data_IF_703714940324
#
_entry.id   IF_703714940324
#
_cell.length_a   1.000
_cell.length_b   1.000
_cell.length_c   1.000
_cell.angle_alpha   90.00
_cell.angle_beta   90.00
_cell.angle_gamma   90.00
#
_symmetry.space_group_name_H-M   'P 1'
#
loop_
_entity.id
_entity.type
_entity.pdbx_description
1 polymer ?
#
# COMPACT_ATOMS: atom_id res chain seq x y z
N UNK A 1 -3.17 24.64 49.54
CA UNK A 1 -2.31 24.56 47.95
C UNK A 1 -2.09 23.35 47.79
N UNK A 2 -3.01 22.26 47.46
CA UNK A 2 -2.94 20.91 47.10
C UNK A 2 -4.15 20.31 45.63
N UNK A 3 -2.84 20.11 44.43
CA UNK A 3 -3.29 20.16 43.21
C UNK A 3 -4.45 18.86 43.08
N UNK A 4 -5.15 19.04 42.64
CA UNK A 4 -6.43 18.12 41.76
C UNK A 4 -5.68 18.07 40.11
N UNK A 5 -5.37 16.56 40.58
CA UNK A 5 -4.79 15.91 38.89
C UNK A 5 -6.13 15.98 38.06
N UNK A 6 -5.79 16.75 37.34
CA UNK A 6 -6.82 16.59 35.80
C UNK A 6 -6.24 15.66 34.76
N UNK A 7 -6.63 14.80 34.31
CA UNK A 7 -6.75 13.69 34.07
C UNK A 7 -7.11 13.72 32.75
N UNK A 8 -6.88 14.63 31.64
CA UNK A 8 -7.22 15.19 30.75
C UNK A 8 -6.23 13.92 29.56
N UNK A 9 -6.20 12.94 29.99
CA UNK A 9 -5.78 11.53 28.74
C UNK A 9 -6.48 11.79 27.49
N UNK A 10 -6.07 13.07 26.73
CA UNK A 10 -6.58 13.17 25.25
C UNK A 10 -5.88 12.11 24.38
N UNK A 11 -7.35 11.75 23.74
CA UNK A 11 -7.46 11.09 22.94
C UNK A 11 -6.00 11.31 21.82
N UNK A 12 -5.21 10.61 22.03
CA UNK A 12 -3.72 10.86 20.68
C UNK A 12 -4.71 9.92 19.40
N UNK A 13 -5.00 10.74 18.75
CA UNK A 13 -5.22 10.40 16.77
C UNK A 13 -3.76 9.42 16.93
N UNK A 14 -3.58 8.07 16.68
CA UNK A 14 -2.44 7.47 16.67
C UNK A 14 -2.37 7.76 15.06
N UNK A 15 -1.68 8.73 14.59
CA UNK A 15 -1.57 9.11 13.29
C UNK A 15 -0.89 7.57 12.29
N UNK A 16 -1.44 7.34 12.02
CA UNK A 16 -0.67 6.26 10.96
C UNK A 16 -0.06 7.43 9.42
N UNK A 17 1.18 7.56 10.19
CA UNK A 17 1.91 8.59 9.55
C UNK A 17 1.91 7.51 8.32
N UNK A 18 1.05 7.64 7.14
CA UNK A 18 1.15 6.57 5.76
C UNK A 18 0.03 7.12 4.64
N UNK A 19 0.56 7.36 3.28
CA UNK A 19 0.04 8.10 2.24
C UNK A 19 -1.12 7.05 2.20
N UNK A 20 -2.43 7.56 2.41
CA UNK A 20 -3.92 6.81 2.21
C UNK A 20 -3.87 6.58 0.70
N UNK A 21 -4.25 5.17 -0.04
CA UNK A 21 -4.43 5.15 -1.54
C UNK A 21 -6.11 5.61 -1.31
N UNK A 22 -6.34 6.42 -3.01
CA UNK A 22 -7.56 7.24 -3.58
C UNK A 22 -8.55 5.93 -3.86
N UNK A 23 -9.83 6.27 -3.62
CA UNK A 23 -10.58 5.13 -4.26
C UNK A 23 -9.79 3.30 -4.35
N UNK A 24 -9.54 2.66 -3.38
CA UNK A 24 -8.35 1.67 -3.05
C UNK A 24 -9.81 0.88 -3.19
N UNK A 25 -11.42 0.86 -2.51
CA UNK A 25 -12.15 -0.08 -2.49
C UNK A 25 -12.90 -0.11 -3.80
N UNK A 26 -13.16 0.68 -4.74
CA UNK A 26 -13.59 0.73 -5.59
C UNK A 26 -12.97 0.02 -6.65
N UNK A 27 -11.29 0.54 -6.76
CA UNK A 27 -10.73 -0.16 -7.45
C UNK A 27 -10.19 -1.52 -7.05
N UNK A 28 -10.09 -2.17 -6.09
CA UNK A 28 -10.46 -3.84 -6.01
C UNK A 28 -11.58 -4.38 -6.42
N UNK A 29 -12.64 -3.75 -6.08
CA UNK A 29 -13.92 -4.31 -6.83
C UNK A 29 -14.06 -4.35 -7.90
N UNK A 30 -13.57 -3.50 -8.86
CA UNK A 30 -13.80 -3.22 -10.25
C UNK A 30 -12.72 -4.04 -10.68
N UNK A 31 -11.38 -4.22 -10.51
CA UNK A 31 -10.71 -5.35 -10.76
C UNK A 31 -10.35 -6.74 -10.56
N UNK A 32 -11.64 -6.43 -9.26
CA UNK A 32 -11.83 -8.16 -8.55
C UNK A 32 -10.68 -8.69 -8.68
N UNK A 33 -9.58 -8.77 -7.83
CA UNK A 33 -8.29 -9.81 -8.41
C UNK A 33 -8.81 -11.14 -7.45
N UNK A 34 -8.09 -12.04 -8.43
CA UNK A 34 -8.67 -13.52 -8.20
C UNK A 34 -6.98 -14.72 -7.90
N UNK A 35 -6.89 -15.80 -7.65
CA UNK A 35 -5.86 -16.28 -7.73
C UNK A 35 -5.42 -16.94 -9.09
N UNK A 36 -4.09 -16.57 -9.50
CA UNK A 36 -3.56 -16.73 -10.59
C UNK A 36 -3.75 -15.65 -11.46
N UNK A 37 -4.11 -14.34 -10.98
CA UNK A 37 -4.09 -13.43 -12.21
C UNK A 37 -3.66 -12.24 -12.34
N UNK A 38 -2.28 -11.70 -13.33
CA UNK A 38 -1.55 -11.11 -13.38
C UNK A 38 -2.26 -9.61 -13.70
N UNK A 39 -1.85 -8.70 -13.29
CA UNK A 39 -2.29 -7.20 -13.24
C UNK A 39 -1.24 -6.12 -13.45
N UNK A 40 -1.12 -5.15 -13.87
CA UNK A 40 -0.21 -3.96 -14.38
C UNK A 40 -1.12 -3.15 -13.73
N UNK A 41 -0.11 -2.21 -12.77
CA UNK A 41 -0.68 -0.81 -12.00
C UNK A 41 0.99 0.29 -12.83
N UNK A 42 -0.03 0.56 -13.46
CA UNK A 42 0.62 1.25 -14.47
C UNK A 42 1.19 3.20 -13.71
N UNK A 43 1.07 3.13 -12.24
CA UNK A 43 1.25 4.28 -11.41
C UNK A 43 1.86 3.94 -9.97
N UNK A 44 2.60 3.20 -10.20
CA UNK A 44 2.96 2.20 -8.64
C UNK A 44 2.77 2.85 -7.85
N UNK A 45 3.43 4.82 -7.96
CA UNK A 45 3.46 5.63 -6.62
C UNK A 45 3.87 5.51 -5.35
N UNK A 46 3.42 5.34 -4.54
CA UNK A 46 3.29 5.06 -2.89
C UNK A 46 3.49 3.01 -3.09
N UNK A 47 2.71 2.59 -3.40
CA UNK A 47 2.74 1.12 -3.73
C UNK A 47 0.99 0.41 -3.12
N UNK A 48 0.54 1.54 -2.65
CA UNK A 48 -0.61 1.07 -1.59
C UNK A 48 -1.98 0.40 -2.54
N UNK A 49 -2.13 0.84 -3.95
CA UNK A 49 -2.85 -0.54 -4.62
C UNK A 49 -2.25 -1.66 -4.81
N UNK A 50 -0.80 -1.43 -5.35
CA UNK A 50 -0.43 -2.80 -5.69
C UNK A 50 -0.34 -3.58 -4.59
N UNK A 51 -0.12 -3.54 -3.30
CA UNK A 51 0.16 -3.96 -2.22
C UNK A 51 -1.60 -4.30 -2.07
N UNK A 52 -2.31 -3.93 -2.49
CA UNK A 52 -4.16 -3.87 -1.63
C UNK A 52 -4.22 -4.92 -2.75
N UNK A 53 -3.98 -5.49 -4.26
CA UNK A 53 -4.44 -6.11 -5.27
C UNK A 53 -3.26 -7.59 -4.64
N UNK A 54 -1.98 -7.90 -4.41
CA UNK A 54 -1.26 -8.53 -3.97
C UNK A 54 -1.56 -9.56 -2.53
N UNK A 55 -2.69 -8.74 -1.55
CA UNK A 55 -2.90 -9.17 -0.51
C UNK A 55 -4.65 -9.57 -0.99
N UNK A 56 -5.19 -9.30 -1.95
CA UNK A 56 -6.65 -9.62 -2.24
C UNK A 56 -6.78 -11.31 -2.39
N UNK A 57 -5.76 -11.69 -3.31
CA UNK A 57 -6.09 -13.13 -3.50
C UNK A 57 -4.20 -14.18 -3.34
N UNK A 58 -4.58 -14.85 -2.99
CA UNK A 58 -3.07 -16.37 -3.44
C UNK A 58 -3.07 -16.36 -4.57
N UNK A 59 -1.78 -16.37 -4.96
CA UNK A 59 -1.02 -16.25 -6.29
C UNK A 59 -1.14 -15.13 -7.42
N UNK A 60 -1.53 -14.00 -6.75
CA UNK A 60 -1.51 -12.52 -7.53
C UNK A 60 -0.43 -12.17 -7.83
N UNK A 61 -0.03 -11.77 -9.04
CA UNK A 61 1.38 -10.84 -9.43
C UNK A 61 0.45 -9.67 -10.02
N UNK A 62 1.93 -8.91 -9.89
CA UNK A 62 1.98 -7.36 -10.09
C UNK A 62 2.99 -7.28 -10.72
N UNK A 63 3.20 -6.28 -12.48
CA UNK A 63 4.05 -5.70 -12.90
C UNK A 63 3.55 -4.33 -12.77
N UNK A 64 4.33 -3.08 -11.96
CA UNK A 64 4.09 -2.00 -11.73
C UNK A 64 5.01 -1.10 -12.86
N UNK A 65 4.41 0.05 -12.97
CA UNK A 65 5.14 0.60 -14.13
C UNK A 65 5.66 2.52 -12.47
N UNK A 66 6.80 3.41 -13.03
CA UNK A 66 6.82 4.43 -12.70
C UNK A 66 7.80 5.00 -12.92
N UNK A 67 7.71 6.15 -13.07
CA UNK A 67 8.90 7.51 -13.84
C UNK A 67 9.71 7.89 -12.39
N UNK A 68 9.20 7.97 -11.56
CA UNK A 68 9.52 8.65 -10.62
C UNK A 68 10.61 7.54 -9.98
N UNK A 69 11.96 7.99 -9.77
CA UNK A 69 13.11 7.13 -8.81
C UNK A 69 12.73 6.93 -7.44
N UNK A 70 11.98 8.28 -7.21
CA UNK A 70 11.64 8.01 -5.77
C UNK A 70 10.74 6.70 -5.17
N UNK A 71 10.23 6.30 -6.15
CA UNK A 71 9.47 4.64 -6.23
C UNK A 71 10.36 3.72 -5.80
N UNK A 72 11.55 3.45 -5.82
CA UNK A 72 12.39 2.47 -5.98
C UNK A 72 12.46 2.05 -4.39
N UNK A 73 12.25 2.77 -3.32
CA UNK A 73 12.74 2.41 -1.97
C UNK A 73 11.50 1.39 -1.77
N UNK A 74 10.00 2.51 -1.89
CA UNK A 74 8.84 1.50 -1.72
C UNK A 74 8.59 0.25 -2.47
N UNK A 75 9.16 -0.18 -3.35
CA UNK A 75 9.14 -1.31 -4.74
C UNK A 75 10.20 -1.92 -4.03
N UNK A 76 11.03 -1.82 -3.52
CA UNK A 76 12.35 -2.68 -2.62
C UNK A 76 11.79 -3.39 -1.29
N UNK A 77 10.88 -2.67 -0.64
CA UNK A 77 9.86 -3.17 0.60
C UNK A 77 8.89 -4.00 0.40
N UNK A 78 8.15 -3.50 -1.02
CA UNK A 78 7.00 -4.63 -1.42
C UNK A 78 7.97 -6.07 -2.04
N UNK A 79 8.77 -5.65 -2.91
CA UNK A 79 9.48 -7.20 -3.48
C UNK A 79 10.33 -7.79 -2.06
N UNK A 80 11.11 -7.68 -1.33
CA UNK A 80 10.91 -8.13 -0.01
C UNK A 80 9.79 -8.60 0.47
N UNK A 81 8.35 -8.11 0.31
CA UNK A 81 7.82 -8.98 1.06
C UNK A 81 6.69 -10.08 0.13
N UNK A 82 6.78 -9.72 -0.96
CA UNK A 82 5.96 -10.40 -1.79
C UNK A 82 6.64 -11.09 -3.06
N UNK A 83 8.14 -10.96 -3.03
CA UNK A 83 9.02 -11.76 -3.93
C UNK A 83 8.43 -11.76 -5.16
N UNK A 84 8.49 -12.86 -5.64
CA UNK A 84 8.32 -13.08 -7.52
C UNK A 84 7.14 -12.57 -8.05
N UNK A 85 5.70 -12.36 -6.74
CA UNK A 85 4.77 -11.77 -7.09
C UNK A 85 4.66 -10.46 -7.56
N UNK A 86 5.87 -9.76 -7.04
CA UNK A 86 5.91 -8.69 -7.27
C UNK A 86 7.30 -8.25 -8.37
N UNK A 87 7.26 -6.92 -9.41
CA UNK A 87 8.44 -6.70 -9.79
C UNK A 87 7.82 -4.85 -10.01
N UNK A 88 8.87 -4.14 -9.97
CA UNK A 88 8.78 -3.05 -10.40
C UNK A 88 9.37 -2.75 -11.89
N UNK A 89 9.00 -2.05 -12.74
CA UNK A 89 9.91 -1.29 -13.74
C UNK A 89 10.25 0.36 -13.64
N UNK A 90 11.16 0.34 -13.62
CA UNK A 90 11.22 2.33 -13.98
C UNK A 90 11.56 2.70 -15.48
N UNK A 91 10.91 3.86 -15.52
CA UNK A 91 10.54 3.62 -16.92
C UNK A 91 10.41 5.19 -17.29
#
# INVERSE_FOLDING_TARGET
>A
MSSSSSSDDALTPTTVSGHVPVLLQETLELLAPRTGVKLLDGTFGGGGHTRAMLEAADDVTVVALDRDPAALPRAEALKAEFGDRFRLRHI
#
